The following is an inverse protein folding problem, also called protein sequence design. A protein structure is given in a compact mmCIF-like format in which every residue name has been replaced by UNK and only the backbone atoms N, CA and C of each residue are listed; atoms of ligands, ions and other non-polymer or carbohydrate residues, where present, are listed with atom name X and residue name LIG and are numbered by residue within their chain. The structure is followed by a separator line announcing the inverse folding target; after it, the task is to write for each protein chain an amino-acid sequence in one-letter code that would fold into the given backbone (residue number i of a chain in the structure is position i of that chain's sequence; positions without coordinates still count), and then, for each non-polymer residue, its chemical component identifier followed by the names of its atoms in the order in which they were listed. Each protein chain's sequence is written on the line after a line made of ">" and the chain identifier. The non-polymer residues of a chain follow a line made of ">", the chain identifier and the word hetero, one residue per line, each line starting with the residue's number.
data_IF_560067191906
#
_entry.id   IF_560067191906
#
_cell.length_a   1.000
_cell.length_b   1.000
_cell.length_c   1.000
_cell.angle_alpha   90.00
_cell.angle_beta   90.00
_cell.angle_gamma   90.00
#
_symmetry.space_group_name_H-M   'P 1'
#
loop_
_entity.id
_entity.type
_entity.pdbx_description
1 polymer ?
#
# COMPACT_ATOMS: atom_id res chain seq x y z
N UNK A 1 -21.58 -13.63 17.20
CA UNK A 1 -20.94 -12.86 16.70
C UNK A 1 -19.78 -12.19 17.75
N UNK A 2 -18.44 -12.19 17.61
CA UNK A 2 -17.43 -11.28 18.36
C UNK A 2 -16.80 -10.64 17.62
N UNK A 3 -17.39 -9.25 17.40
CA UNK A 3 -16.58 -8.32 16.65
C UNK A 3 -16.36 -7.22 17.69
N UNK A 4 -15.13 -6.66 17.52
CA UNK A 4 -14.37 -5.90 18.23
C UNK A 4 -15.02 -4.32 17.73
N UNK A 5 -15.74 -3.59 18.48
CA UNK A 5 -16.60 -2.37 17.60
C UNK A 5 -15.69 -1.24 18.04
N UNK A 6 -15.02 -0.77 17.10
CA UNK A 6 -14.37 0.67 17.26
C UNK A 6 -15.49 2.06 17.06
N UNK A 7 -15.76 2.25 17.81
CA UNK A 7 -16.78 3.81 18.00
C UNK A 7 -16.20 4.90 17.10
N UNK A 8 -16.78 4.97 16.00
CA UNK A 8 -16.37 6.00 14.97
C UNK A 8 -17.87 6.98 14.01
N UNK A 9 -16.91 7.89 13.87
CA UNK A 9 -17.88 9.16 13.46
C UNK A 9 -18.29 7.94 11.74
N UNK A 10 -19.36 9.00 11.34
CA UNK A 10 -19.75 8.03 9.67
C UNK A 10 -18.45 7.65 8.37
N UNK A 11 -17.35 8.49 9.09
CA UNK A 11 -16.32 8.45 7.77
C UNK A 11 -15.16 7.66 8.58
N UNK A 12 -15.10 6.87 9.36
CA UNK A 12 -13.77 5.96 9.73
C UNK A 12 -13.90 4.98 8.99
N UNK A 13 -14.95 4.09 8.58
CA UNK A 13 -14.94 2.99 7.39
C UNK A 13 -14.07 2.91 5.96
N UNK A 14 -14.09 4.51 5.85
CA UNK A 14 -13.87 5.67 4.58
C UNK A 14 -12.35 5.93 4.65
N UNK A 15 -11.78 6.55 6.15
CA UNK A 15 -10.15 6.21 6.73
C UNK A 15 -9.76 5.17 6.71
N UNK A 16 -10.26 3.79 6.97
CA UNK A 16 -9.30 2.61 7.02
C UNK A 16 -9.07 1.91 5.60
N UNK A 17 -9.96 2.02 4.51
CA UNK A 17 -9.93 2.11 3.19
C UNK A 17 -8.93 2.99 2.35
N UNK A 18 -9.32 4.40 2.95
CA UNK A 18 -8.24 5.12 2.61
C UNK A 18 -7.09 5.30 2.72
N UNK A 19 -6.95 4.66 4.20
CA UNK A 19 -5.22 4.47 5.03
C UNK A 19 -4.14 3.26 3.78
N UNK A 20 -5.16 2.61 2.93
CA UNK A 20 -4.77 1.32 2.46
C UNK A 20 -4.54 1.52 0.99
N UNK A 21 -5.00 2.89 0.25
CA UNK A 21 -4.75 2.93 -0.80
C UNK A 21 -3.21 2.76 -2.02
N UNK A 22 -2.51 4.02 -0.52
CA UNK A 22 -1.30 3.84 -1.09
C UNK A 22 -0.11 2.76 -1.10
N UNK A 23 -0.79 1.67 0.38
CA UNK A 23 -0.18 0.22 0.37
C UNK A 23 0.30 -0.43 -1.55
N UNK A 24 -1.29 -0.83 -2.45
CA UNK A 24 -1.49 -1.21 -3.53
C UNK A 24 -0.53 -0.18 -4.47
N UNK A 25 -0.75 1.31 -4.40
CA UNK A 25 -0.52 2.25 -5.46
C UNK A 25 1.14 2.05 -5.04
N UNK A 26 1.89 2.42 -4.04
CA UNK A 26 3.61 2.14 -4.08
C UNK A 26 3.87 0.78 -4.71
N UNK A 27 3.34 -0.39 -4.70
CA UNK A 27 3.56 -1.66 -5.23
C UNK A 27 3.70 -1.55 -6.62
N UNK A 28 2.44 -0.70 -7.25
CA UNK A 28 2.17 -0.92 -8.73
C UNK A 28 2.83 0.02 -9.17
N UNK A 29 4.03 0.90 -8.92
CA UNK A 29 5.03 2.18 -8.82
C UNK A 29 6.18 1.26 -9.08
N UNK A 30 6.40 0.39 -7.82
CA UNK A 30 7.61 -0.42 -8.23
C UNK A 30 7.43 -1.67 -9.46
N UNK A 31 6.39 -1.73 -9.75
CA UNK A 31 6.34 -3.22 -10.72
C UNK A 31 6.46 -1.71 -11.82
N UNK A 32 6.30 -0.99 -12.06
CA UNK A 32 6.44 -0.02 -13.48
C UNK A 32 7.72 0.58 -13.31
N UNK A 33 8.26 0.65 -12.63
CA UNK A 33 10.24 0.63 -12.18
C UNK A 33 11.14 -0.29 -12.75
N UNK A 34 10.16 -1.55 -12.50
CA UNK A 34 10.89 -2.87 -12.94
C UNK A 34 11.22 -3.95 -11.72
N UNK A 35 10.86 -3.62 -10.53
CA UNK A 35 10.92 -4.51 -9.71
C UNK A 35 9.98 -5.93 -9.54
N UNK A 36 10.59 -6.68 -9.96
CA UNK A 36 9.85 -8.45 -9.90
C UNK A 36 8.13 -7.89 -8.75
N UNK A 37 7.07 -8.68 -9.32
CA UNK A 37 5.99 -8.32 -8.41
C UNK A 37 6.00 -9.75 -7.31
N UNK A 38 6.24 -10.63 -7.79
CA UNK A 38 6.25 -11.70 -6.77
C UNK A 38 7.17 -11.37 -5.46
N UNK A 39 8.35 -11.14 -5.91
CA UNK A 39 9.39 -10.27 -5.00
C UNK A 39 8.91 -9.46 -3.97
N UNK A 40 8.15 -8.35 -4.33
CA UNK A 40 7.18 -7.88 -3.49
C UNK A 40 6.87 -8.38 -1.91
N UNK A 41 5.67 -9.12 -3.37
CA UNK A 41 4.62 -10.12 -2.36
C UNK A 41 5.08 -10.93 -1.20
N UNK A 42 6.91 -11.37 -1.45
CA UNK A 42 7.20 -12.19 -0.47
C UNK A 42 7.98 -11.29 0.18
N UNK A 43 8.52 -10.23 0.12
CA UNK A 43 9.48 -9.45 1.14
C UNK A 43 8.12 -8.82 1.80
N UNK A 44 7.19 -8.50 1.39
CA UNK A 44 6.08 -8.41 2.36
C UNK A 44 5.20 -9.39 3.00
N UNK A 45 5.23 -10.54 2.69
CA UNK A 45 4.92 -11.59 3.69
C UNK A 45 5.63 -11.73 4.43
N UNK A 46 6.96 -12.19 3.76
CA UNK A 46 8.02 -12.08 5.08
C UNK A 46 8.03 -10.87 6.55
N UNK A 47 7.67 -10.08 5.98
CA UNK A 47 7.58 -8.48 7.24
C UNK A 47 6.96 -9.07 8.18
N UNK A 48 6.01 -9.62 7.50
CA UNK A 48 4.82 -10.61 8.31
C UNK A 48 3.13 -10.33 8.08
N UNK A 49 3.13 -9.39 6.81
CA UNK A 49 1.77 -9.08 6.73
C UNK A 49 0.77 -10.16 5.88
N UNK A 50 -0.58 -10.19 6.26
CA UNK A 50 -1.10 -11.58 5.80
C UNK A 50 -1.56 -11.65 4.13
N UNK A 51 -1.17 -11.32 3.36
CA UNK A 51 -1.62 -10.83 2.20
C UNK A 51 -0.29 -9.57 1.17
N UNK A 52 0.43 -10.06 0.54
CA UNK A 52 1.09 -9.04 -0.13
C UNK A 52 0.27 -8.25 -1.30
N UNK A 53 0.45 -6.72 -1.86
CA UNK A 53 -0.42 -5.79 -2.23
C UNK A 53 -0.83 -6.67 -3.51
N UNK A 54 0.41 -7.21 -4.51
CA UNK A 54 -0.92 -7.86 -5.60
C UNK A 54 -1.78 -9.28 -4.93
N UNK A 55 -1.60 -10.08 -4.54
CA UNK A 55 -2.60 -10.71 -3.75
C UNK A 55 -4.23 -10.63 -3.15
N UNK A 56 -3.58 -9.56 -2.31
CA UNK A 56 -4.67 -8.37 -1.78
C UNK A 56 -5.55 -7.66 -2.96
N UNK A 57 -4.91 -7.54 -4.15
CA UNK A 57 -5.99 -6.54 -5.49
C UNK A 57 -6.32 -7.71 -6.14
N UNK A 58 -6.01 -9.34 -6.22
CA UNK A 58 -6.69 -10.26 -6.69
C UNK A 58 -7.73 -10.42 -5.67
N UNK A 59 -7.26 -10.73 -4.46
CA UNK A 59 -8.81 -11.06 -3.69
C UNK A 59 -9.86 -10.17 -3.35
N UNK A 60 -9.55 -8.32 -3.52
CA UNK A 60 -10.44 -7.93 -3.68
C UNK A 60 -11.20 -6.91 -4.75
N UNK A 61 -10.03 -7.67 -5.85
CA UNK A 61 -11.06 -7.59 -7.58
C UNK A 61 -10.80 -6.08 -8.13
N UNK A 62 -10.28 -6.16 -9.57
CA UNK A 62 -10.23 -4.88 -9.58
C UNK A 62 -10.96 -3.72 -9.83
N UNK A 63 -12.47 -4.43 -10.21
CA UNK A 63 -13.11 -3.19 -10.26
C UNK A 63 -13.56 -2.14 -8.96
N UNK A 64 -13.45 -3.13 -7.87
CA UNK A 64 -13.44 -2.29 -6.67
C UNK A 64 -12.29 -1.63 -6.12
N UNK A 65 -10.82 -2.38 -6.64
CA UNK A 65 -9.46 -1.49 -6.84
C UNK A 65 -10.31 -0.19 -7.52
N UNK A 66 -10.04 -0.02 -8.15
CA UNK A 66 -10.67 1.20 -9.19
C UNK A 66 -11.66 1.62 -8.85
N UNK A 67 -12.59 1.94 -8.07
CA UNK A 67 -14.04 2.53 -7.58
C UNK A 67 -13.30 2.84 -6.65
N UNK A 68 -11.92 2.42 -5.39
CA UNK A 68 -11.67 3.18 -4.64
C UNK A 68 -10.59 4.21 -4.84
N UNK A 69 -9.74 3.82 -5.99
CA UNK A 69 -9.28 4.66 -6.46
C UNK A 69 -9.36 6.26 -7.03
N UNK A 70 -10.89 5.77 -7.61
CA UNK A 70 -11.74 7.24 -8.07
C UNK A 70 -11.86 7.73 -6.89
N UNK A 71 -12.45 6.89 -6.07
CA UNK A 71 -13.05 7.35 -4.47
C UNK A 71 -12.32 8.52 -3.98
N UNK A 72 -10.57 8.13 -3.44
CA UNK A 72 -10.22 8.51 -2.70
C UNK A 72 -8.87 9.26 -3.14
N UNK A 73 -8.37 8.63 -4.76
CA UNK A 73 -6.81 9.11 -5.53
C UNK A 73 -7.45 9.70 -6.68
N UNK A 74 -6.95 11.57 -6.81
CA UNK A 74 -7.20 11.96 -7.78
C UNK A 74 -6.00 11.57 -9.17
N UNK A 75 -5.02 11.18 -8.51
CA UNK A 75 -3.42 11.09 -9.09
C UNK A 75 -3.53 9.71 -9.60
N UNK A 76 -3.47 9.06 -10.76
CA UNK A 76 -2.96 7.54 -11.62
C UNK A 76 -1.77 7.78 -11.22
N UNK A 77 -1.15 6.63 -10.53
CA UNK A 77 0.31 6.56 -10.80
C UNK A 77 0.69 5.46 -11.46
N UNK A 78 -0.70 4.44 -11.86
CA UNK A 78 -0.25 3.08 -12.79
C UNK A 78 -1.17 3.07 -13.09
N UNK A 79 -0.76 2.69 -14.75
CA UNK A 79 -1.78 2.48 -15.85
C UNK A 79 -2.08 0.34 -15.70
N UNK A 80 -1.14 0.05 -15.17
CA UNK A 80 -1.31 -1.59 -14.91
C UNK A 80 -2.63 -1.90 -14.77
N UNK A 81 -3.15 -1.67 -13.97
CA UNK A 81 -4.93 -2.24 -13.74
C UNK A 81 -5.87 -2.31 -14.59
N UNK A 82 -5.58 -0.69 -15.37
CA UNK A 82 -6.06 -0.52 -16.75
C UNK A 82 -5.86 -1.22 -18.05
N UNK A 83 -4.98 -1.45 -17.82
CA UNK A 83 -4.36 -2.49 -18.94
C UNK A 83 -4.86 -3.92 -19.29
N UNK A 84 -4.90 -4.09 -17.34
CA UNK A 84 -5.48 -5.84 -17.57
C UNK A 84 -6.38 -5.76 -17.19
N UNK A 85 -7.39 -4.72 -16.74
CA UNK A 85 -8.89 -4.83 -17.49
C UNK A 85 -9.29 -4.71 -18.19
N UNK A 86 -8.83 -4.66 -19.58
CA UNK A 86 -8.81 -4.07 -20.65
C UNK A 86 -8.84 -5.85 -21.04
N UNK A 87 -7.47 -5.94 -21.02
CA UNK A 87 -6.72 -7.73 -21.33
C UNK A 87 -8.18 -8.42 -21.43
N UNK A 88 -8.02 -9.01 -19.38
CA UNK A 88 -8.32 -10.32 -18.73
C UNK A 88 -9.73 -10.06 -18.75
N UNK A 89 -10.56 -9.25 -19.53
CA UNK A 89 -11.82 -8.66 -19.59
C UNK A 89 -12.35 -9.17 -18.18
N UNK A 90 -12.06 -8.64 -16.52
CA UNK A 90 -12.11 -9.39 -15.67
C UNK A 90 -13.29 -9.29 -14.77
N UNK A 91 -13.89 -10.17 -14.83
CA UNK A 91 -15.21 -10.84 -14.72
C UNK A 91 -14.76 -11.42 -13.27
N UNK A 92 -15.43 -11.57 -12.33
CA UNK A 92 -15.28 -12.78 -11.12
C UNK A 92 -15.33 -13.73 -11.63
N UNK A 93 -15.56 -14.39 -12.96
CA UNK A 93 -15.28 -15.89 -12.78
C UNK A 93 -13.94 -16.25 -13.40
N UNK A 94 -13.05 -15.23 -14.19
CA UNK A 94 -11.85 -15.56 -14.64
C UNK A 94 -11.05 -16.44 -14.05
N UNK A 95 -11.10 -16.22 -12.54
CA UNK A 95 -9.74 -16.31 -11.26
C UNK A 95 -8.43 -16.41 -11.52
N UNK A 96 -8.08 -14.80 -12.61
CA UNK A 96 -7.07 -14.46 -13.14
C UNK A 96 -6.78 -12.95 -12.77
N UNK A 97 -5.57 -12.75 -12.20
CA UNK A 97 -5.39 -11.39 -12.00
C UNK A 97 -3.73 -11.52 -11.83
N UNK A 98 -3.28 -10.47 -10.96
CA UNK A 98 -1.81 -10.91 -11.14
C UNK A 98 -1.42 -12.24 -10.73
N UNK A 99 -1.82 -13.56 -10.46
CA UNK A 99 -1.90 -14.64 -9.94
C UNK A 99 -3.18 -15.60 -11.31
N UNK A 100 -2.74 -16.70 -11.02
CA UNK A 100 -3.42 -17.67 -11.30
C UNK A 100 -4.30 -18.36 -10.23
N UNK A 101 -5.42 -18.72 -9.92
CA UNK A 101 -6.01 -19.23 -8.84
C UNK A 101 -6.62 -20.55 -9.06
N UNK A 102 -6.64 -22.05 -8.88
CA UNK A 102 -6.86 -23.20 -8.97
C UNK A 102 -7.43 -23.84 -7.77
N UNK A 103 -8.55 -23.24 -7.74
CA UNK A 103 -9.31 -23.34 -5.89
C UNK A 103 -9.19 -21.93 -5.07
N UNK A 104 -9.25 -22.64 -4.21
CA UNK A 104 -9.68 -21.60 -2.96
C UNK A 104 -8.03 -20.90 -1.96
N UNK A 105 -7.16 -22.37 -2.57
CA UNK A 105 -5.43 -21.97 -1.81
C UNK A 105 -4.50 -22.10 -2.90
N UNK A 106 -4.72 -22.75 -3.93
CA UNK A 106 -4.01 -23.10 -4.79
C UNK A 106 -3.29 -21.82 -5.48
N UNK A 107 -2.67 -20.90 -5.91
CA UNK A 107 -2.39 -19.72 -6.48
C UNK A 107 -0.61 -20.28 -7.72
N UNK A 108 -0.74 -19.19 -8.56
CA UNK A 108 0.76 -19.35 -9.29
C UNK A 108 0.89 -18.42 -10.12
N UNK A 109 1.90 -17.70 -10.23
CA UNK A 109 2.64 -16.66 -11.00
C UNK A 109 1.56 -16.62 -12.52
N UNK A 110 1.35 -15.25 -12.65
CA UNK A 110 0.64 -15.33 -14.02
C UNK A 110 1.67 -14.73 -14.79
N UNK A 111 2.08 -15.85 -15.85
CA UNK A 111 2.86 -15.58 -16.85
C UNK A 111 2.47 -14.34 -18.28
N UNK A 112 1.17 -13.94 -18.32
CA UNK A 112 1.13 -12.94 -19.15
C UNK A 112 1.65 -11.22 -18.50
N UNK A 113 1.88 -11.54 -17.11
CA UNK A 113 2.06 -10.58 -16.31
C UNK A 113 3.10 -9.33 -16.92
N UNK A 114 3.80 -10.31 -17.55
CA UNK A 114 5.34 -9.56 -17.88
C UNK A 114 4.65 -8.14 -19.11
N UNK A 115 4.07 -9.31 -19.77
CA UNK A 115 3.29 -8.13 -21.10
C UNK A 115 2.75 -6.91 -21.03
N UNK A 116 1.72 -7.35 -19.68
CA UNK A 116 0.62 -5.98 -19.44
C UNK A 116 1.72 -4.89 -18.47
N UNK A 117 2.95 -5.25 -17.25
CA UNK A 117 3.95 -4.17 -17.37
C UNK A 117 4.38 -3.92 -18.29
N UNK A 118 4.60 -4.10 -19.23
CA UNK A 118 5.66 -3.75 -20.51
C UNK A 118 4.72 -2.83 -21.19
N UNK A 119 3.43 -3.26 -21.31
CA UNK A 119 2.43 -2.34 -22.08
C UNK A 119 2.06 -0.83 -21.29
N UNK A 120 1.91 -1.30 -19.64
CA UNK A 120 1.76 -0.06 -18.96
C UNK A 120 2.94 0.83 -19.07
N UNK A 121 4.53 -0.08 -18.36
CA UNK A 121 5.17 0.82 -18.63
C UNK A 121 5.47 1.97 -19.51
N UNK A 122 5.40 1.17 -21.27
CA UNK A 122 5.30 1.98 -22.34
C UNK A 122 4.51 2.71 -22.49
N UNK A 123 3.16 2.91 -22.10
CA UNK A 123 2.10 4.13 -21.94
C UNK A 123 2.50 4.78 -21.16
N UNK A 124 2.81 4.66 -19.82
CA UNK A 124 3.97 5.49 -19.16
C UNK A 124 4.40 6.59 -19.38
N UNK A 125 5.49 5.88 -20.11
CA UNK A 125 6.87 6.85 -20.62
C UNK A 125 7.61 6.60 -19.53
N UNK A 126 7.44 4.98 -18.75
CA UNK A 126 8.66 5.36 -17.81
C UNK A 126 9.40 3.99 -18.59
N UNK A 127 10.68 4.34 -17.78
CA UNK A 127 12.16 3.64 -17.74
C UNK A 127 12.10 2.41 -16.85
N UNK A 128 12.68 1.49 -16.62
CA UNK A 128 13.44 0.90 -15.52
C UNK A 128 14.22 1.66 -15.05
N UNK A 129 14.44 1.35 -13.86
CA UNK A 129 14.91 2.22 -12.83
C UNK A 129 15.72 0.91 -12.25
N UNK A 130 17.29 0.54 -12.45
CA UNK A 130 18.29 0.01 -11.63
C UNK A 130 18.67 -0.08 -9.81
N UNK A 131 18.04 1.12 -9.74
CA UNK A 131 18.44 0.84 -8.17
C UNK A 131 17.38 0.61 -7.59
N UNK A 132 15.78 0.84 -8.04
CA UNK A 132 15.03 -0.05 -7.45
C UNK A 132 15.30 -1.55 -7.63
N UNK A 133 15.31 -1.69 -8.79
CA UNK A 133 15.70 -3.34 -8.60
C UNK A 133 16.45 -3.89 -8.23
N UNK A 134 17.81 -3.70 -7.04
CA UNK A 134 18.28 -3.57 -6.18
C UNK A 134 17.99 -3.57 -4.66
N UNK A 135 16.86 -2.67 -4.52
CA UNK A 135 16.37 -2.82 -3.26
C UNK A 135 16.37 -4.27 -2.49
N UNK A 136 16.68 -4.01 -0.50
CA UNK A 136 16.72 -5.07 -0.15
C UNK A 136 14.95 -5.36 -0.19
N UNK A 137 14.76 -6.38 0.91
CA UNK A 137 13.66 -6.77 1.11
C UNK A 137 12.83 -5.68 2.02
N UNK A 138 13.67 -5.36 3.49
CA UNK A 138 13.36 -4.15 3.82
C UNK A 138 12.99 -3.37 3.36
N UNK A 139 13.83 -2.69 2.45
CA UNK A 139 13.78 -1.87 1.47
C UNK A 139 12.29 -1.70 0.44
N UNK A 140 12.09 -2.58 0.00
CA UNK A 140 11.06 -2.80 -0.71
C UNK A 140 9.17 -2.55 0.41
N UNK A 141 9.45 -2.89 1.72
CA UNK A 141 8.70 -3.44 2.81
C UNK A 141 8.79 -1.63 3.58
N UNK A 142 9.68 -1.05 3.70
CA UNK A 142 9.41 0.31 3.47
C UNK A 142 8.64 0.90 2.67
N UNK A 143 9.78 0.83 1.46
CA UNK A 143 8.86 1.69 0.38
C UNK A 143 7.24 1.45 0.20
N UNK A 144 6.77 0.36 0.50
CA UNK A 144 5.30 0.15 0.49
C UNK A 144 4.70 0.61 1.90
N UNK A 145 4.94 0.58 3.20
CA UNK A 145 4.45 0.60 4.45
C UNK A 145 4.63 2.58 4.50
N UNK A 146 5.60 2.83 4.63
CA UNK A 146 5.72 4.09 4.48
C UNK A 146 4.79 5.18 3.73
N UNK A 147 4.63 5.02 2.98
CA UNK A 147 3.20 5.68 2.01
C UNK A 147 2.15 5.60 3.17
N UNK A 148 1.41 4.42 3.29
CA UNK A 148 0.34 4.05 4.25
C UNK A 148 0.39 4.86 5.63
N UNK A 149 1.86 4.69 6.33
CA UNK A 149 1.98 5.78 7.89
C UNK A 149 1.64 7.03 7.60
N UNK A 150 2.17 7.42 6.65
CA UNK A 150 2.12 8.98 6.34
C UNK A 150 0.59 9.52 5.93
N UNK A 151 -0.41 8.37 4.80
CA UNK A 151 -1.63 8.12 4.69
C UNK A 151 -2.24 8.35 6.14
N UNK A 152 -2.20 7.27 7.21
CA UNK A 152 -2.45 7.38 8.62
C UNK A 152 -2.47 8.68 9.59
N UNK A 153 -0.91 8.90 9.01
CA UNK A 153 -1.06 10.28 9.66
C UNK A 153 -2.02 11.75 9.20
N UNK A 154 -2.33 11.44 7.77
CA UNK A 154 -3.23 12.48 7.47
C UNK A 154 -4.42 12.14 8.08
N UNK A 155 -4.98 10.58 8.40
CA UNK A 155 -6.13 10.63 8.65
C UNK A 155 -6.41 11.11 10.52
N UNK A 156 -5.19 11.07 10.95
CA UNK A 156 -4.90 11.69 12.44
C UNK A 156 -5.43 13.32 12.25
N UNK A 157 -4.44 14.26 11.37
CA UNK A 157 -4.45 15.57 10.99
C UNK A 157 -5.92 15.95 10.72
N UNK A 158 -6.44 15.03 10.42
CA UNK A 158 -7.97 15.41 9.57
C UNK A 158 -8.68 15.14 10.50
N UNK A 159 -8.55 14.52 11.72
CA UNK A 159 -9.18 14.17 13.36
C UNK A 159 -10.30 13.04 12.54
N UNK A 160 -10.26 12.20 11.77
CA UNK A 160 -11.01 11.36 11.15
C UNK A 160 -11.22 10.30 12.32
N UNK A 161 -10.38 9.90 12.93
CA UNK A 161 -9.80 9.37 14.17
C UNK A 161 -9.76 10.14 15.01
N UNK A 162 -10.27 9.38 16.57
CA UNK A 162 -10.01 10.41 18.07
C UNK A 162 -8.61 9.70 18.47
N UNK A 163 -8.27 8.36 18.02
CA UNK A 163 -7.13 7.98 18.65
C UNK A 163 -5.94 6.67 17.98
N UNK A 164 -4.92 7.36 17.83
CA UNK A 164 -3.99 6.29 16.70
C UNK A 164 -4.30 5.38 16.87
N UNK A 165 -4.53 4.27 18.16
CA UNK A 165 -4.92 3.06 18.81
C UNK A 165 -5.68 2.58 17.57
N UNK A 166 -6.73 3.35 17.34
CA UNK A 166 -7.71 2.71 16.67
C UNK A 166 -7.62 2.39 15.22
N UNK A 167 -6.44 3.07 14.67
CA UNK A 167 -5.72 2.80 13.50
C UNK A 167 -4.70 1.71 13.53
N UNK A 168 -3.89 1.28 15.04
CA UNK A 168 -3.60 0.56 15.09
C UNK A 168 -4.23 -0.91 15.13
N UNK A 169 -5.09 -0.89 15.68
CA UNK A 169 -6.22 -1.88 16.29
C UNK A 169 -6.80 -2.17 14.02
N UNK A 170 -7.20 -1.30 13.91
CA UNK A 170 -7.77 -1.25 12.44
C UNK A 170 -6.67 -1.60 11.70
N UNK A 171 -5.63 -1.75 11.74
CA UNK A 171 -4.37 -2.31 10.43
C UNK A 171 -4.43 -3.57 10.76
N UNK A 172 -4.55 -4.16 12.29
CA UNK A 172 -4.07 -5.33 12.25
C UNK A 172 -5.83 -6.49 12.02
N UNK A 173 -6.56 -5.82 12.18
CA UNK A 173 -8.12 -6.68 11.91
C UNK A 173 -8.64 -6.34 10.50
N UNK A 174 -8.24 -4.98 10.01
CA UNK A 174 -8.55 -4.89 8.93
C UNK A 174 -7.35 -4.80 7.39
N UNK A 175 -6.13 -4.91 7.79
CA UNK A 175 -5.78 -4.84 6.66
C UNK A 175 -4.47 -5.57 6.91
N UNK A 176 -4.60 -6.65 7.75
CA UNK A 176 -3.65 -8.49 7.97
C UNK A 176 -2.52 -7.63 8.58
N UNK A 177 -2.30 -6.56 9.45
CA UNK A 177 -0.90 -6.20 9.58
C UNK A 177 -0.49 -7.25 10.56
N UNK A 178 1.11 -7.77 10.78
CA UNK A 178 1.03 -8.33 11.81
C UNK A 178 1.10 -7.65 13.30
N UNK A 179 0.10 -9.17 14.09
CA UNK A 179 -0.02 -8.02 15.81
C UNK A 179 1.37 -7.99 16.53
N UNK A 180 2.16 -9.28 16.27
CA UNK A 180 3.27 -9.21 17.63
C UNK A 180 4.24 -7.84 16.90
N UNK A 181 3.90 -7.16 15.54
CA UNK A 181 4.68 -5.49 15.79
C UNK A 181 3.58 -4.16 16.02
N UNK A 182 2.64 -4.33 16.66
CA UNK A 182 1.39 -3.76 17.57
C UNK A 182 0.38 -3.31 16.17
N UNK A 183 0.94 -2.51 15.68
CA UNK A 183 -0.04 -1.87 14.43
C UNK A 183 0.89 -1.21 14.01
N UNK A 184 0.47 -0.34 12.40
CA UNK A 184 1.32 0.52 11.54
C UNK A 184 1.32 1.44 12.10
N UNK A 185 1.03 2.36 12.90
CA UNK A 185 1.36 3.69 13.79
C UNK A 185 2.73 3.22 15.11
N UNK A 186 1.92 2.34 15.86
CA UNK A 186 3.17 1.67 16.97
C UNK A 186 4.97 1.12 16.13
N UNK A 187 4.39 0.96 15.16
CA UNK A 187 5.44 0.14 14.19
C UNK A 187 6.45 0.84 13.67
N UNK A 188 5.57 2.43 13.43
CA UNK A 188 6.25 3.55 12.74
C UNK A 188 6.45 4.45 13.01
N UNK A 189 6.45 4.18 15.08
CA UNK A 189 6.68 4.81 15.96
C UNK A 189 8.20 4.49 16.41
N UNK A 190 8.26 2.61 16.35
CA UNK A 190 9.61 1.99 17.12
C UNK A 190 10.91 2.65 15.68
N UNK A 191 10.57 2.61 14.34
CA UNK A 191 11.57 3.32 13.69
C UNK A 191 11.75 4.19 14.06
N UNK A 192 10.72 5.23 14.35
CA UNK A 192 11.03 6.81 14.48
C UNK A 192 10.23 7.90 13.49
N UNK A 193 9.91 9.08 13.48
CA UNK A 193 8.83 9.78 12.80
C UNK A 193 10.54 10.59 11.63
N UNK A 194 11.19 10.90 12.51
CA UNK A 194 12.71 11.33 11.49
C UNK A 194 13.05 10.54 10.57
N UNK A 195 13.48 8.93 10.95
CA UNK A 195 13.83 8.54 9.79
C UNK A 195 12.53 8.02 8.54
N UNK A 196 11.12 8.09 8.86
CA UNK A 196 10.43 7.93 8.32
C UNK A 196 9.91 9.25 7.10
N UNK A 197 10.09 10.06 7.63
CA UNK A 197 10.17 11.56 7.08
C UNK A 197 11.23 11.90 5.74
N UNK A 198 12.19 11.25 6.46
CA UNK A 198 13.82 11.61 5.99
C UNK A 198 13.62 10.49 4.39
N UNK A 199 13.09 9.49 4.49
CA UNK A 199 13.18 8.75 3.19
C UNK A 199 11.76 9.13 2.49
N UNK A 200 10.84 9.54 2.76
CA UNK A 200 9.59 9.79 2.30
C UNK A 200 10.20 11.08 1.29
N UNK A 201 10.95 12.06 2.16
CA UNK A 201 11.54 13.67 1.39
C UNK A 201 12.72 12.96 0.38
N UNK A 202 13.10 11.44 0.39
CA UNK A 202 14.28 11.79 -0.45
C UNK A 202 13.25 10.89 -1.82
N UNK A 203 12.63 9.65 -1.52
CA UNK A 203 11.26 9.14 -2.17
C UNK A 203 10.88 10.75 -3.14
N UNK A 204 10.08 11.52 -2.41
CA UNK A 204 9.50 12.39 -2.87
C UNK A 204 9.80 13.52 -3.93
N UNK A 205 10.96 13.94 -3.93
CA UNK A 205 11.95 14.50 -4.90
C UNK A 205 12.60 13.94 -6.21
N UNK A 206 12.95 11.79 -6.14
CA UNK A 206 13.22 11.43 -6.97
C UNK A 206 11.89 11.00 -7.85
N UNK A 207 10.65 10.32 -7.23
CA UNK A 207 9.46 9.73 -7.65
C UNK A 207 8.29 10.30 -7.51
N UNK A 208 8.33 11.81 -7.13
CA UNK A 208 7.03 12.66 -7.40
C UNK A 208 6.43 12.62 -5.88
N UNK A 209 4.97 13.24 -6.43
CA UNK A 209 4.57 14.21 -4.69
C UNK A 209 3.69 13.07 -4.15
N UNK A 210 3.96 11.84 -4.49
CA UNK A 210 3.11 10.52 -3.84
C UNK A 210 3.52 10.12 -2.48
N UNK A 211 4.91 10.37 -2.33
CA UNK A 211 6.01 9.92 -1.43
C UNK A 211 6.20 11.59 -0.15
N UNK A 212 5.46 12.87 -0.78
CA UNK A 212 5.39 13.79 0.30
C UNK A 212 4.79 13.68 1.73
N UNK A 213 5.96 13.77 2.64
CA UNK A 213 5.32 13.64 3.89
C UNK A 213 4.74 14.57 4.41
N UNK A 214 3.29 14.51 5.01
CA UNK A 214 2.30 14.83 5.52
C UNK A 214 2.57 16.17 6.71
N UNK A 215 1.93 17.08 6.90
CA UNK A 215 2.49 17.88 8.08
C UNK A 215 2.86 17.45 8.90
N UNK A 216 1.72 16.56 9.62
CA UNK A 216 1.73 15.94 11.30
C UNK A 216 3.09 15.14 11.25
N UNK A 217 3.23 14.66 10.10
CA UNK A 217 4.23 13.81 9.94
C UNK A 217 6.44 14.70 10.27
N UNK A 218 5.67 15.48 9.42
CA UNK A 218 7.05 16.58 8.92
C UNK A 218 7.11 17.47 10.50
N UNK A 219 6.13 17.64 11.38
CA UNK A 219 6.03 18.46 12.84
C UNK A 219 6.79 17.72 13.56
N UNK A 220 6.46 16.71 13.95
CA UNK A 220 6.52 14.81 14.73
C UNK A 220 8.79 14.57 14.68
N UNK A 221 8.77 14.95 13.47
CA UNK A 221 9.73 14.75 12.89
C UNK A 221 11.04 15.69 13.52
N UNK A 222 10.47 17.23 12.82
CA UNK A 222 11.26 18.20 13.65
C UNK A 222 11.55 18.45 15.30
N UNK A 223 10.31 17.82 15.63
CA UNK A 223 10.14 18.62 17.07
C UNK A 223 10.52 16.98 17.41
N UNK A 224 11.21 15.85 17.05
CA UNK A 224 11.95 14.17 17.45
C UNK A 224 10.64 13.76 19.02
N UNK A 225 9.72 14.50 18.47
CA UNK A 225 8.53 13.62 19.52
C UNK A 225 7.97 12.12 18.49
N UNK A 226 7.39 11.42 19.70
CA UNK A 226 6.43 10.02 18.94
C UNK A 226 5.44 10.57 18.20
N UNK A 227 5.33 10.10 16.85
CA UNK A 227 3.66 10.09 16.31
C UNK A 227 2.78 9.58 17.28
N UNK A 228 2.75 9.22 17.97
CA UNK A 228 2.03 9.02 19.23
C UNK A 228 1.46 9.87 20.61
N UNK A 229 0.86 11.14 20.85
CA UNK A 229 0.63 11.30 22.30
C UNK A 229 -0.35 10.32 22.73
N UNK A 230 0.47 9.11 23.83
CA UNK A 230 -0.40 8.60 24.51
C UNK A 230 -1.16 9.00 25.82
#
# INVERSE_FOLDING_TARGET
>A
MRKTPVVVHNSSGSAINRMFIPYSQAAMMLVEHGVDLYQIDQAVAAFGMTMGPFRMMDFVGFKVATAMKIQFSKNELSKLISVMQEDIQADETTRKGFYIYDGESKFTPNPDIKMHVNKARSISGLSIDYELMQLSDEEVVEMILFPVVNEACYVLEDKIVVKASDLDVASVTGMGFPEYRGGIIFWADTLGPKYICSKLEKWSKTYGPFFKPCAYLAERASKRVSLVSY
#
